data_IF_328596024853
#
_entry.id   IF_328596024853
#
_cell.length_a   1.000
_cell.length_b   1.000
_cell.length_c   1.000
_cell.angle_alpha   90.00
_cell.angle_beta   90.00
_cell.angle_gamma   90.00
#
_symmetry.space_group_name_H-M   'P 1'
#
loop_
_entity.id
_entity.type
_entity.pdbx_description
1 polymer ?
#
# COMPACT_ATOMS: atom_id res chain seq x y z
N UNK A 1 -40.29 44.20 -21.33
CA UNK A 1 -39.02 42.95 -21.52
C UNK A 1 -38.80 42.02 -20.58
N UNK A 2 -39.31 41.04 -20.57
CA UNK A 2 -38.55 40.13 -19.44
C UNK A 2 -37.52 39.63 -19.65
N UNK A 3 -36.44 40.37 -19.01
CA UNK A 3 -35.29 39.46 -18.83
C UNK A 3 -34.87 38.42 -19.00
N UNK A 4 -35.07 37.14 -19.77
CA UNK A 4 -34.70 35.54 -19.72
C UNK A 4 -33.64 35.76 -18.75
N UNK A 5 -33.65 35.18 -17.16
CA UNK A 5 -32.92 34.93 -16.44
C UNK A 5 -31.84 33.56 -17.40
N UNK A 6 -30.75 33.92 -17.68
CA UNK A 6 -29.71 32.79 -18.21
C UNK A 6 -29.87 31.69 -17.15
N UNK A 7 -30.13 30.30 -17.46
CA UNK A 7 -30.09 28.89 -16.45
C UNK A 7 -28.75 28.90 -15.71
N UNK A 8 -28.97 29.44 -14.91
CA UNK A 8 -27.30 29.14 -14.04
C UNK A 8 -27.59 27.56 -13.43
N UNK A 9 -26.04 27.02 -12.75
CA UNK A 9 -25.60 26.13 -12.88
C UNK A 9 -26.68 25.44 -11.12
N UNK A 10 -27.23 26.44 -10.89
CA UNK A 10 -28.28 26.13 -9.52
C UNK A 10 -29.73 25.67 -9.83
N UNK A 11 -29.86 25.38 -11.65
CA UNK A 11 -31.18 25.05 -12.05
C UNK A 11 -30.88 23.99 -12.95
N UNK A 12 -29.99 23.14 -13.17
CA UNK A 12 -29.70 21.86 -13.69
C UNK A 12 -30.31 21.25 -12.46
N UNK A 13 -30.54 19.98 -13.38
CA UNK A 13 -31.39 18.90 -12.25
C UNK A 13 -30.29 17.83 -11.82
N UNK A 14 -30.98 17.11 -10.37
CA UNK A 14 -29.88 16.53 -9.51
C UNK A 14 -29.18 15.57 -10.18
N UNK A 15 -29.33 15.09 -11.11
CA UNK A 15 -28.74 14.12 -11.98
C UNK A 15 -27.39 14.56 -12.29
N UNK A 16 -27.23 15.76 -12.83
CA UNK A 16 -26.41 16.33 -13.67
C UNK A 16 -25.50 16.83 -12.41
N UNK A 17 -26.08 17.10 -11.28
CA UNK A 17 -24.95 17.53 -10.30
C UNK A 17 -24.23 16.23 -9.70
N UNK A 18 -25.15 15.51 -9.80
CA UNK A 18 -24.33 14.22 -9.35
C UNK A 18 -23.15 13.42 -9.85
N UNK A 19 -23.52 13.61 -11.61
CA UNK A 19 -22.52 13.09 -12.38
C UNK A 19 -20.79 14.58 -12.31
N UNK A 20 -21.32 15.31 -12.13
CA UNK A 20 -20.14 16.49 -12.07
C UNK A 20 -19.50 15.98 -10.67
N UNK A 21 -20.01 16.00 -9.52
CA UNK A 21 -19.79 15.60 -8.43
C UNK A 21 -18.72 14.99 -8.28
N UNK A 22 -19.47 13.48 -8.85
CA UNK A 22 -18.58 12.22 -9.09
C UNK A 22 -17.22 12.68 -10.09
N UNK A 23 -16.72 13.27 -9.88
CA UNK A 23 -15.43 13.90 -11.05
C UNK A 23 -14.56 14.59 -10.10
N UNK A 24 -15.57 15.11 -8.64
CA UNK A 24 -14.45 15.61 -7.54
C UNK A 24 -13.77 15.24 -6.68
N UNK A 25 -12.58 15.63 -6.08
CA UNK A 25 -11.90 14.94 -5.09
C UNK A 25 -12.93 15.30 -3.52
N UNK A 26 -13.12 14.43 -2.75
CA UNK A 26 -13.60 14.67 -1.34
C UNK A 26 -13.46 15.89 -0.77
N UNK A 27 -12.21 16.55 -0.80
CA UNK A 27 -11.95 17.97 -0.31
C UNK A 27 -12.57 18.98 -1.13
N UNK A 28 -13.17 19.13 -2.59
CA UNK A 28 -13.14 19.66 -3.24
C UNK A 28 -14.67 19.84 -3.01
N UNK A 29 -15.26 18.62 -2.89
CA UNK A 29 -17.19 18.53 -2.41
C UNK A 29 -17.28 19.40 -0.88
N UNK A 30 -16.63 19.37 -0.24
CA UNK A 30 -16.56 20.13 0.82
C UNK A 30 -16.23 21.67 0.66
N UNK A 31 -15.26 22.10 -0.27
CA UNK A 31 -15.48 23.55 -0.43
C UNK A 31 -16.50 24.03 -1.66
N UNK A 32 -16.69 23.08 -2.56
CA UNK A 32 -18.01 23.42 -3.26
C UNK A 32 -19.14 23.70 -2.62
N UNK A 33 -19.48 22.31 -1.07
CA UNK A 33 -20.65 22.75 -0.22
C UNK A 33 -20.68 24.21 0.22
N UNK A 34 -19.43 25.29 0.16
CA UNK A 34 -19.72 25.83 1.24
C UNK A 34 -19.49 27.29 0.24
N UNK A 35 -20.03 27.13 -0.70
CA UNK A 35 -20.24 28.13 -1.74
C UNK A 35 -21.70 28.80 -2.01
N UNK A 36 -22.76 27.47 -2.07
CA UNK A 36 -23.95 28.00 -1.64
C UNK A 36 -24.70 26.91 -1.12
N UNK A 37 -25.92 27.30 -0.23
CA UNK A 37 -26.75 26.63 -0.14
C UNK A 37 -27.51 25.51 -0.70
N UNK A 38 -28.09 25.91 -2.04
CA UNK A 38 -28.59 24.55 -2.82
C UNK A 38 -27.27 23.40 -3.16
N UNK A 39 -26.40 23.74 -3.48
CA UNK A 39 -25.00 23.07 -3.54
C UNK A 39 -25.15 22.39 -2.32
N UNK A 40 -24.57 22.93 -1.22
CA UNK A 40 -24.88 22.14 -0.09
C UNK A 40 -25.54 21.12 0.44
N UNK A 41 -27.03 21.77 0.01
CA UNK A 41 -28.03 20.68 -0.07
C UNK A 41 -27.66 19.01 -0.60
N UNK A 42 -27.33 19.38 -2.02
CA UNK A 42 -27.11 18.33 -2.72
C UNK A 42 -25.72 17.27 -2.34
N UNK A 43 -24.32 18.18 -1.93
CA UNK A 43 -23.65 17.32 -1.41
C UNK A 43 -23.80 16.84 -0.29
N UNK A 44 -24.58 17.55 0.61
CA UNK A 44 -24.77 16.62 2.02
C UNK A 44 -25.71 15.16 2.00
N UNK A 45 -26.12 15.21 0.20
CA UNK A 45 -26.64 13.82 -0.08
C UNK A 45 -25.72 12.58 0.20
N UNK A 46 -26.60 11.62 0.94
CA UNK A 46 -25.44 10.24 1.18
C UNK A 46 -24.97 9.75 0.31
N UNK A 47 -25.38 9.65 -0.82
CA UNK A 47 -24.85 8.80 -2.52
C UNK A 47 -23.92 9.54 -2.63
N UNK A 48 -23.89 10.63 -2.82
CA UNK A 48 -22.60 11.54 -3.23
C UNK A 48 -21.08 11.09 -2.61
N UNK A 49 -21.48 10.87 -1.13
CA UNK A 49 -20.43 10.52 -0.08
C UNK A 49 -20.26 9.02 -0.05
N UNK A 50 -20.68 8.20 -0.52
CA UNK A 50 -20.86 6.69 -0.95
C UNK A 50 -20.31 6.76 -1.95
N UNK A 51 -20.31 7.63 -3.05
CA UNK A 51 -19.17 7.53 -3.95
C UNK A 51 -18.21 7.82 -4.26
N UNK A 52 -17.81 9.61 -3.24
CA UNK A 52 -16.67 9.71 -2.97
C UNK A 52 -16.02 9.10 -2.43
N UNK A 53 -16.48 8.48 -1.30
CA UNK A 53 -16.02 6.82 -0.80
C UNK A 53 -15.22 6.13 -1.58
N UNK A 54 -16.13 5.46 -2.42
CA UNK A 54 -15.38 4.63 -3.21
C UNK A 54 -14.23 5.23 -4.07
N UNK A 55 -14.47 6.44 -4.80
CA UNK A 55 -13.66 7.24 -5.53
C UNK A 55 -12.06 7.30 -4.51
N UNK A 56 -12.17 7.40 -3.30
CA UNK A 56 -10.76 7.61 -2.46
C UNK A 56 -10.66 6.34 -2.46
N UNK A 57 -10.88 4.96 -2.31
CA UNK A 57 -11.07 3.67 -2.18
C UNK A 57 -9.52 3.42 -3.16
N UNK A 58 -10.32 3.99 -4.47
CA UNK A 58 -9.67 3.33 -5.20
C UNK A 58 -8.18 4.43 -5.76
N UNK A 59 -8.43 5.37 -5.28
CA UNK A 59 -7.24 6.52 -5.42
C UNK A 59 -6.12 6.30 -4.87
N UNK A 60 -6.57 5.57 -3.79
CA UNK A 60 -5.44 5.45 -2.31
C UNK A 60 -5.41 3.83 -2.11
N UNK A 61 -5.78 3.44 -2.79
CA UNK A 61 -5.48 1.59 -2.84
C UNK A 61 -6.35 1.15 -1.83
N UNK A 62 -6.89 1.84 -1.27
CA UNK A 62 -7.64 1.45 0.40
C UNK A 62 -8.39 0.15 0.31
N UNK A 63 -8.55 -0.40 0.83
CA UNK A 63 -9.23 -2.09 1.08
C UNK A 63 -11.18 -1.86 1.26
N UNK A 64 -11.79 -1.87 0.15
CA UNK A 64 -13.23 -0.98 0.27
C UNK A 64 -13.88 -1.78 0.90
N UNK A 65 -13.54 -3.19 1.36
CA UNK A 65 -14.45 -4.14 2.49
C UNK A 65 -14.68 -3.09 3.86
N UNK A 66 -13.18 -2.63 4.47
CA UNK A 66 -13.04 -2.30 5.28
C UNK A 66 -14.24 -0.97 6.10
N UNK A 67 -15.21 -0.39 4.71
CA UNK A 67 -15.82 0.12 5.12
C UNK A 67 -17.97 -0.52 5.16
N UNK A 68 -17.64 -1.69 4.30
CA UNK A 68 -18.75 -2.39 4.19
C UNK A 68 -19.01 -2.78 5.71
N UNK A 69 -20.71 -3.01 5.66
CA UNK A 69 -22.01 -2.53 4.46
C UNK A 69 -21.74 -1.04 4.69
N UNK A 70 -21.56 -0.11 3.39
CA UNK A 70 -21.48 1.54 3.42
C UNK A 70 -22.50 2.27 4.11
N UNK A 71 -24.07 0.90 4.10
CA UNK A 71 -25.07 1.49 4.42
C UNK A 71 -25.10 1.53 6.04
N UNK A 72 -24.22 0.75 6.52
CA UNK A 72 -23.89 1.28 8.33
C UNK A 72 -23.77 2.16 8.91
N UNK A 73 -22.52 2.99 7.64
CA UNK A 73 -22.00 4.43 7.91
C UNK A 73 -22.79 5.24 7.68
N UNK A 74 -22.91 5.90 8.88
CA UNK A 74 -24.17 7.66 8.94
C UNK A 74 -23.20 8.45 7.72
N UNK A 75 -24.23 9.98 7.67
CA UNK A 75 -23.64 10.70 6.59
C UNK A 75 -22.34 11.24 7.25
N UNK A 76 -21.49 11.43 8.82
CA UNK A 76 -20.62 11.93 9.02
C UNK A 76 -19.07 11.26 8.79
N UNK A 77 -19.61 9.71 9.14
CA UNK A 77 -18.83 8.67 9.51
C UNK A 77 -18.22 8.28 7.64
N UNK A 78 -19.06 8.22 6.62
CA UNK A 78 -19.39 8.22 5.36
C UNK A 78 -17.74 9.71 4.96
N UNK A 79 -18.04 11.00 5.48
CA UNK A 79 -17.44 11.83 5.23
C UNK A 79 -15.95 11.72 5.94
N UNK A 80 -15.96 11.48 7.22
CA UNK A 80 -14.60 11.28 7.75
C UNK A 80 -13.55 10.33 7.03
N UNK A 81 -14.59 9.18 6.37
CA UNK A 81 -13.72 7.83 6.05
C UNK A 81 -13.33 8.46 4.25
N UNK A 82 -13.96 9.24 3.81
CA UNK A 82 -13.92 9.62 2.49
C UNK A 82 -12.89 10.69 2.72
N UNK A 83 -12.85 11.71 3.37
CA UNK A 83 -11.37 12.54 4.00
C UNK A 83 -10.30 11.99 4.70
N UNK A 84 -10.30 11.07 5.09
CA UNK A 84 -9.36 10.47 6.23
C UNK A 84 -7.95 10.30 5.93
N UNK A 85 -7.75 9.96 3.96
CA UNK A 85 -6.35 10.02 3.65
C UNK A 85 -5.86 10.99 3.28
N UNK A 86 -6.58 12.12 3.35
CA UNK A 86 -6.20 13.25 2.62
C UNK A 86 -5.67 14.29 3.84
N UNK A 87 -6.47 13.91 5.14
CA UNK A 87 -6.16 14.70 6.51
C UNK A 87 -5.37 14.07 7.01
N UNK A 88 -5.31 12.66 6.47
CA UNK A 88 -3.30 11.68 7.34
C UNK A 88 -2.68 12.54 6.63
N UNK A 89 -2.56 12.65 5.32
CA UNK A 89 -1.30 13.44 4.37
C UNK A 89 -0.85 14.29 4.77
N UNK A 90 -2.01 15.90 5.06
CA UNK A 90 -1.70 16.75 5.55
C UNK A 90 -0.84 17.17 7.26
N UNK A 91 -1.41 16.26 7.47
CA UNK A 91 -1.25 16.34 8.98
C UNK A 91 0.16 16.20 8.94
N UNK A 92 0.56 14.86 8.51
CA UNK A 92 1.78 14.24 7.95
C UNK A 92 2.73 15.18 7.75
N UNK A 93 2.73 15.84 6.76
CA UNK A 93 3.57 17.12 5.69
C UNK A 93 3.81 17.95 6.88
N UNK A 94 2.70 18.69 7.29
CA UNK A 94 2.60 19.62 8.79
C UNK A 94 3.80 19.46 9.43
N UNK A 95 3.59 18.16 10.40
CA UNK A 95 4.53 17.77 11.38
C UNK A 95 6.09 17.74 10.65
N UNK A 96 6.09 17.43 9.60
CA UNK A 96 7.64 17.03 9.01
C UNK A 96 7.99 18.65 8.43
N UNK A 97 6.72 19.68 8.32
CA UNK A 97 7.78 21.37 8.03
C UNK A 97 7.61 21.52 9.10
N UNK A 98 7.43 21.36 10.53
CA UNK A 98 7.37 21.86 12.03
C UNK A 98 8.86 22.02 12.64
N UNK A 99 9.58 20.63 11.69
CA UNK A 99 10.48 20.34 12.46
C UNK A 99 10.68 20.01 13.94
N UNK A 100 10.00 19.94 14.46
CA UNK A 100 8.71 19.13 15.63
C UNK A 100 8.88 17.56 15.35
N UNK A 101 10.17 16.82 16.09
CA UNK A 101 9.96 15.53 16.47
C UNK A 101 9.04 15.52 17.33
N UNK A 102 7.79 15.49 17.15
CA UNK A 102 6.44 15.97 18.07
C UNK A 102 6.70 14.16 18.74
N UNK A 103 7.01 14.08 19.30
CA UNK A 103 6.64 12.66 20.00
C UNK A 103 5.24 12.56 19.90
N UNK A 104 4.26 11.68 18.96
CA UNK A 104 3.40 11.32 18.53
C UNK A 104 2.69 11.66 19.41
N UNK A 105 1.73 12.48 19.70
CA UNK A 105 1.24 13.19 21.32
C UNK A 105 0.68 11.69 21.97
N UNK A 106 0.95 11.54 23.02
CA UNK A 106 0.74 10.21 23.31
C UNK A 106 -1.18 10.14 24.38
N UNK A 107 -1.70 10.70 23.15
CA UNK A 107 -3.34 10.56 22.38
C UNK A 107 -3.37 8.84 22.70
N UNK A 108 -3.82 8.11 23.77
CA UNK A 108 -4.22 6.94 24.07
C UNK A 108 -3.69 5.72 23.05
N UNK A 109 -2.75 5.12 23.56
CA UNK A 109 -2.43 4.45 22.71
C UNK A 109 -3.39 3.12 23.33
N UNK A 110 -4.47 2.85 22.85
CA UNK A 110 -5.57 2.05 23.04
C UNK A 110 -5.20 0.57 22.26
N UNK A 111 -4.42 -0.05 23.27
CA UNK A 111 -3.82 -1.50 22.99
C UNK A 111 -4.79 -2.00 22.52
N UNK A 112 -5.07 -2.24 21.63
CA UNK A 112 -6.05 -3.78 20.96
C UNK A 112 -5.11 -4.85 21.70
N UNK A 113 -5.90 -5.58 22.91
CA UNK A 113 -5.34 -7.19 22.87
C UNK A 113 -5.36 -8.04 22.04
N UNK A 114 -5.10 -8.70 21.30
CA UNK A 114 -5.22 -9.81 20.34
C UNK A 114 -4.84 -11.11 20.72
N UNK A 115 -5.84 -11.95 21.22
CA UNK A 115 -5.52 -13.11 21.67
C UNK A 115 -4.52 -13.98 20.09
N UNK A 116 -3.00 -14.29 21.04
CA UNK A 116 -1.82 -14.15 20.05
C UNK A 116 -2.36 -15.69 20.15
N UNK A 117 -2.16 -16.63 21.47
CA UNK A 117 -1.64 -18.17 21.84
C UNK A 117 -2.21 -18.70 22.55
N UNK A 118 -2.94 -18.41 23.85
CA UNK A 118 -3.79 -19.14 24.54
C UNK A 118 -4.27 -20.19 25.20
N UNK A 119 -4.15 -20.95 23.80
CA UNK A 119 -4.27 -22.76 24.17
C UNK A 119 -3.33 -23.55 24.35
N UNK A 120 -2.89 -23.39 25.54
CA UNK A 120 -2.08 -24.81 26.40
C UNK A 120 -0.55 -24.93 25.84
N UNK A 121 0.38 -24.05 25.20
CA UNK A 121 1.87 -24.35 25.21
C UNK A 121 2.42 -23.25 26.08
N UNK A 122 3.65 -23.70 26.76
CA UNK A 122 4.38 -23.06 27.62
C UNK A 122 5.25 -21.97 27.15
N UNK A 123 5.13 -21.63 25.55
CA UNK A 123 6.08 -20.71 24.93
C UNK A 123 5.08 -19.15 24.25
N UNK A 124 4.63 -18.13 24.68
CA UNK A 124 4.32 -17.77 24.12
C UNK A 124 4.72 -16.99 23.07
N UNK A 125 4.22 -17.47 21.76
CA UNK A 125 4.87 -17.11 20.78
C UNK A 125 4.48 -15.62 20.30
N UNK A 126 5.67 -15.10 19.98
CA UNK A 126 5.76 -13.18 19.93
C UNK A 126 5.09 -13.30 18.64
N UNK A 127 4.37 -12.05 17.97
CA UNK A 127 4.49 -11.68 16.65
C UNK A 127 5.70 -11.31 16.63
N UNK A 128 6.13 -11.59 15.25
CA UNK A 128 7.75 -10.90 14.37
C UNK A 128 7.22 -10.20 13.62
N UNK A 129 6.05 -9.91 13.01
CA UNK A 129 5.72 -9.05 11.84
C UNK A 129 4.26 -8.42 12.51
N UNK A 130 3.48 -7.19 12.16
CA UNK A 130 2.32 -6.77 12.65
C UNK A 130 1.76 -5.93 11.04
N UNK A 131 0.77 -5.97 9.96
CA UNK A 131 0.83 -5.24 9.27
C UNK A 131 -0.87 -4.85 9.03
N UNK A 132 -1.24 -4.13 9.13
CA UNK A 132 -2.42 -3.14 8.52
C UNK A 132 -2.81 -3.47 7.42
N UNK A 133 -4.20 -4.04 6.92
CA UNK A 133 -4.65 -4.06 5.42
C UNK A 133 -4.94 -2.36 4.93
N UNK A 134 -4.79 -1.96 4.27
CA UNK A 134 -4.94 -0.41 3.91
C UNK A 134 -6.41 -0.41 4.01
N UNK A 135 -7.19 0.70 4.36
CA UNK A 135 -8.26 0.99 4.92
C UNK A 135 -8.53 1.09 6.61
N UNK A 136 -7.52 -0.20 7.30
CA UNK A 136 -7.39 -0.05 8.54
C UNK A 136 -8.71 -1.14 9.56
N UNK A 137 -9.21 -1.59 9.23
CA UNK A 137 -10.03 -2.72 9.74
C UNK A 137 -9.88 -4.10 9.69
N UNK A 138 -8.82 -4.83 8.83
CA UNK A 138 -8.30 -5.68 9.32
C UNK A 138 -6.56 -5.58 9.24
N UNK A 139 -6.28 -6.50 10.41
CA UNK A 139 -4.67 -6.71 10.63
C UNK A 139 -4.48 -8.03 10.53
N UNK A 140 -3.09 -7.91 9.89
CA UNK A 140 -2.15 -9.42 10.01
C UNK A 140 -1.54 -9.53 11.31
N UNK A 141 -0.89 -10.65 11.41
CA UNK A 141 0.08 -10.54 12.97
C UNK A 141 0.53 -12.15 12.39
N UNK A 142 2.24 -12.40 11.91
CA UNK A 142 2.60 -13.09 11.85
C UNK A 142 3.48 -13.77 13.05
N UNK A 143 3.34 -15.21 13.42
CA UNK A 143 4.53 -15.71 14.23
C UNK A 143 5.23 -16.33 13.19
N UNK A 144 6.26 -17.00 13.62
CA UNK A 144 7.07 -18.10 13.07
C UNK A 144 6.33 -19.32 12.53
N UNK A 145 5.06 -20.20 12.83
CA UNK A 145 4.25 -20.83 12.79
C UNK A 145 3.29 -20.85 12.40
N UNK A 146 2.01 -19.05 12.13
CA UNK A 146 1.21 -18.97 11.25
C UNK A 146 1.17 -17.58 11.69
N UNK A 147 0.16 -17.67 10.38
CA UNK A 147 -0.28 -15.93 10.04
C UNK A 147 -1.95 -15.78 10.40
N UNK A 148 -2.08 -14.93 11.45
CA UNK A 148 -3.39 -14.65 12.05
C UNK A 148 -3.89 -13.87 11.31
N UNK A 149 -5.64 -13.04 11.10
CA UNK A 149 -5.71 -12.56 10.13
C UNK A 149 -6.64 -11.56 11.32
N UNK A 150 -7.43 -10.97 11.87
CA UNK A 150 -8.01 -9.97 12.93
C UNK A 150 -9.31 -8.96 11.83
N UNK A 151 -10.37 -8.63 12.53
CA UNK A 151 -11.22 -7.64 11.94
C UNK A 151 -11.42 -6.97 13.57
N UNK A 152 -11.02 -5.61 13.14
CA UNK A 152 -10.63 -4.70 14.11
C UNK A 152 -12.10 -3.75 14.31
N UNK A 153 -13.29 -4.09 13.25
CA UNK A 153 -14.80 -3.54 13.17
C UNK A 153 -14.44 -2.85 11.94
N UNK A 154 -15.63 -2.24 12.28
CA UNK A 154 -15.62 -0.88 10.90
C UNK A 154 -15.28 0.26 11.30
N UNK A 155 -14.34 0.60 10.51
CA UNK A 155 -13.40 2.15 10.11
C UNK A 155 -14.53 3.08 10.15
N UNK A 156 -14.14 4.12 10.90
CA UNK A 156 -15.31 5.74 11.08
C UNK A 156 -15.71 5.61 12.30
N UNK A 157 -16.55 4.67 12.95
CA UNK A 157 -16.63 4.63 14.43
C UNK A 157 -15.54 5.14 15.23
N UNK A 158 -15.98 5.57 16.65
CA UNK A 158 -15.30 6.35 17.25
C UNK A 158 -14.79 4.44 18.33
N UNK A 159 -13.60 4.29 18.20
CA UNK A 159 -13.09 3.05 18.83
C UNK A 159 -13.88 2.43 20.09
N UNK A 160 -15.06 1.64 19.63
CA UNK A 160 -15.29 1.21 20.95
C UNK A 160 -14.36 0.49 21.66
N UNK A 161 -13.54 0.90 22.62
CA UNK A 161 -12.38 0.15 23.35
C UNK A 161 -13.32 -1.08 24.19
N UNK A 162 -13.24 -2.30 23.77
CA UNK A 162 -13.64 -3.43 24.28
C UNK A 162 -12.09 -3.87 24.83
N UNK A 163 -12.01 -4.08 25.94
CA UNK A 163 -11.23 -4.71 26.69
C UNK A 163 -11.09 -5.59 26.74
N UNK A 164 -11.89 -6.94 25.68
CA UNK A 164 -12.12 -8.18 25.57
C UNK A 164 -11.42 -8.31 24.22
N UNK A 165 -9.85 -9.84 24.79
CA UNK A 165 -9.43 -9.69 23.46
C UNK A 165 -10.36 -10.17 22.33
N UNK A 166 -9.91 -9.93 21.09
CA UNK A 166 -10.49 -10.36 19.93
C UNK A 166 -9.86 -11.93 19.14
N UNK A 167 -10.72 -12.80 19.30
CA UNK A 167 -10.05 -14.06 18.30
C UNK A 167 -9.94 -13.56 16.77
N UNK A 168 -9.23 -14.42 16.34
CA UNK A 168 -9.01 -14.34 14.92
C UNK A 168 -10.05 -14.94 13.97
N UNK A 169 -10.44 -14.40 12.94
CA UNK A 169 -11.32 -14.37 11.99
C UNK A 169 -10.88 -15.44 11.60
N UNK A 170 -9.49 -15.97 10.86
CA UNK A 170 -8.81 -16.81 10.02
C UNK A 170 -7.70 -17.18 10.46
N UNK A 171 -7.18 -18.41 10.81
CA UNK A 171 -5.67 -18.65 11.21
C UNK A 171 -4.58 -19.29 9.96
N UNK A 172 -3.82 -19.35 9.26
CA UNK A 172 -3.05 -20.35 8.55
C UNK A 172 -2.20 -20.39 9.29
N UNK A 173 -1.49 -22.12 9.21
CA UNK A 173 -0.67 -22.45 10.01
C UNK A 173 0.50 -22.37 8.87
N UNK A 174 2.00 -22.61 9.05
CA UNK A 174 2.94 -22.68 8.10
C UNK A 174 2.64 -24.65 7.98
N UNK A 175 3.33 -24.80 7.35
CA UNK A 175 3.63 -26.50 6.99
C UNK A 175 3.93 -27.04 7.73
N UNK A 176 4.08 -28.17 8.18
CA UNK A 176 4.54 -28.71 9.63
C UNK A 176 5.74 -29.07 9.61
N UNK A 177 6.96 -27.96 10.62
CA UNK A 177 7.91 -28.06 10.50
C UNK A 177 8.77 -27.04 10.40
N UNK A 178 7.80 -26.06 9.50
CA UNK A 178 8.58 -25.03 8.43
C UNK A 178 8.49 -23.60 9.40
N UNK A 179 9.18 -22.47 9.18
CA UNK A 179 9.43 -21.21 9.82
C UNK A 179 8.97 -20.51 9.12
N UNK A 180 8.19 -19.76 9.14
CA UNK A 180 7.89 -18.15 8.38
C UNK A 180 8.84 -17.43 9.08
N UNK A 181 9.62 -16.62 8.06
CA UNK A 181 10.82 -15.42 8.34
C UNK A 181 10.18 -14.54 7.89
N UNK A 182 9.28 -14.49 6.76
CA UNK A 182 8.81 -12.63 6.64
C UNK A 182 7.56 -13.04 5.95
N UNK A 183 6.45 -11.85 5.95
CA UNK A 183 5.43 -11.28 5.64
C UNK A 183 5.42 -10.20 4.50
N UNK A 184 4.81 -10.37 3.18
CA UNK A 184 4.26 -8.79 2.63
C UNK A 184 3.77 -8.33 3.19
N UNK A 185 3.33 -6.90 2.46
CA UNK A 185 2.60 -6.04 2.73
C UNK A 185 1.12 -6.72 2.24
N UNK A 186 0.33 -6.41 2.88
CA UNK A 186 -1.30 -7.09 1.99
C UNK A 186 -1.38 -6.16 0.50
N UNK A 187 -1.81 -6.40 -0.25
CA UNK A 187 -2.37 -5.65 -1.55
C UNK A 187 -3.59 -6.01 -2.04
N UNK A 188 -3.96 -5.00 -2.50
CA UNK A 188 -5.58 -5.38 -2.63
C UNK A 188 -5.71 -5.77 -3.78
N UNK A 189 -6.38 -6.53 -4.29
CA UNK A 189 -6.17 -7.06 -5.79
C UNK A 189 -7.76 -6.83 -6.71
N UNK A 190 -8.54 -7.28 -6.02
CA UNK A 190 -10.22 -7.34 -6.07
C UNK A 190 -11.07 -6.20 -5.23
N UNK A 191 -12.36 -6.29 -5.83
CA UNK A 191 -13.44 -5.20 -4.41
C UNK A 191 -13.37 -5.95 -3.29
N UNK A 192 -13.11 -7.26 -3.54
CA UNK A 192 -13.60 -8.35 -1.77
C UNK A 192 -12.16 -9.22 -1.28
N UNK A 193 -10.97 -9.05 -2.30
CA UNK A 193 -9.69 -10.36 -1.73
C UNK A 193 -8.54 -9.03 -1.73
N UNK A 194 -7.58 -9.49 -1.40
CA UNK A 194 -6.12 -9.12 -1.31
C UNK A 194 -5.57 -10.30 -1.10
N UNK A 195 -4.17 -9.68 -1.59
CA UNK A 195 -3.05 -10.86 -1.39
C UNK A 195 -2.02 -10.42 -0.50
N UNK A 196 -1.46 -11.53 -0.17
CA UNK A 196 0.01 -11.63 0.79
C UNK A 196 0.83 -12.64 -0.13
N UNK A 197 2.50 -12.49 0.11
CA UNK A 197 3.53 -13.21 0.13
C UNK A 197 4.25 -13.37 1.46
N UNK A 198 4.25 -14.58 1.78
CA UNK A 198 5.32 -14.94 3.13
C UNK A 198 6.48 -15.85 2.33
N UNK A 199 7.65 -15.54 3.33
CA UNK A 199 8.71 -16.50 3.35
C UNK A 199 8.87 -17.94 4.11
N UNK A 200 8.89 -19.12 3.43
CA UNK A 200 8.77 -20.41 4.51
C UNK A 200 10.05 -21.13 4.31
N UNK A 201 11.23 -21.37 4.87
CA UNK A 201 12.40 -22.47 4.45
C UNK A 201 12.53 -21.68 3.39
N UNK A 202 12.90 -20.72 2.73
CA UNK A 202 13.45 -20.07 1.73
C UNK A 202 12.64 -20.89 -0.08
N UNK A 203 11.23 -21.12 0.48
CA UNK A 203 9.93 -21.06 -0.60
C UNK A 203 9.23 -19.65 -0.32
N UNK A 204 9.09 -18.78 -1.52
CA UNK A 204 8.17 -18.26 -1.27
C UNK A 204 6.41 -18.69 -1.81
N UNK A 205 5.61 -17.69 -1.18
CA UNK A 205 4.84 -18.49 -0.62
C UNK A 205 3.45 -17.51 -0.98
N UNK A 206 2.42 -17.45 -1.89
CA UNK A 206 1.52 -16.52 -2.50
C UNK A 206 0.04 -16.87 -1.75
N UNK A 207 -0.50 -16.35 -1.01
CA UNK A 207 -1.97 -16.25 -0.55
C UNK A 207 -2.87 -15.21 -1.15
N UNK A 208 -3.96 -15.86 -0.80
CA UNK A 208 -5.21 -14.62 -1.22
C UNK A 208 -6.55 -15.46 -0.01
N UNK A 209 -7.05 -13.78 0.80
CA UNK A 209 -7.65 -13.70 1.45
C UNK A 209 -9.13 -13.28 1.10
N UNK A 210 -10.14 -14.00 0.99
CA UNK A 210 -11.50 -13.63 1.09
C UNK A 210 -12.05 -14.63 0.43
N UNK A 211 -13.73 -14.31 0.02
CA UNK A 211 -13.74 -13.20 -0.44
C UNK A 211 -14.24 -12.06 1.32
N UNK A 212 -14.17 -10.96 1.28
CA UNK A 212 -14.43 -10.26 2.40
C UNK A 212 -15.58 -9.23 2.37
N UNK A 213 -16.93 -9.30 3.50
CA UNK A 213 -16.92 -9.53 4.73
C UNK A 213 -17.26 -10.78 4.88
N UNK A 214 -17.51 -11.52 3.90
CA UNK A 214 -18.44 -12.92 4.16
C UNK A 214 -17.37 -14.06 3.57
N UNK A 215 -16.95 -15.39 4.69
CA UNK A 215 -16.21 -16.15 4.02
C UNK A 215 -14.74 -16.32 4.34
N UNK A 216 -14.10 -15.21 5.08
CA UNK A 216 -12.69 -15.30 5.19
C UNK A 216 -11.94 -16.42 5.57
N UNK A 217 -11.12 -16.72 4.12
CA UNK A 217 -10.45 -17.57 3.99
C UNK A 217 -9.25 -17.56 3.57
N UNK A 218 -7.55 -17.60 4.10
CA UNK A 218 -6.33 -17.55 3.88
C UNK A 218 -6.20 -18.94 2.96
N UNK A 219 -6.08 -18.92 1.95
CA UNK A 219 -5.96 -19.64 0.37
C UNK A 219 -4.86 -19.51 -0.03
N UNK A 220 -3.65 -20.54 -0.52
CA UNK A 220 -2.64 -20.42 -0.77
C UNK A 220 -2.78 -21.03 -2.21
N UNK A 221 -1.88 -19.87 -3.27
CA UNK A 221 -2.09 -19.65 -4.45
C UNK A 221 -1.20 -19.57 -5.63
N UNK A 222 0.13 -19.83 -5.10
CA UNK A 222 1.39 -20.21 -5.61
C UNK A 222 2.07 -20.46 -4.60
N UNK A 223 3.39 -21.22 -4.95
CA UNK A 223 4.23 -21.50 -4.66
C UNK A 223 5.90 -21.31 -5.58
N UNK A 224 6.95 -20.95 -5.28
CA UNK A 224 8.29 -21.20 -5.54
C UNK A 224 9.04 -21.82 -4.52
N UNK A 225 9.69 -22.71 -4.95
CA UNK A 225 10.75 -23.74 -4.05
C UNK A 225 12.37 -23.11 -4.53
N UNK A 226 12.86 -23.49 -3.37
CA UNK A 226 14.31 -23.91 -4.27
C UNK A 226 14.92 -22.87 -3.93
N UNK A 227 14.59 -21.79 -3.20
CA UNK A 227 15.53 -20.17 -3.32
C UNK A 227 16.79 -20.97 -2.83
N UNK A 228 17.74 -20.82 -3.27
CA UNK A 228 19.31 -20.76 -2.60
C UNK A 228 19.32 -20.83 -1.53
N UNK A 229 19.44 -21.47 -0.23
CA UNK A 229 19.63 -21.36 1.12
C UNK A 229 20.67 -20.20 1.66
N UNK A 230 21.67 -19.70 0.49
CA UNK A 230 22.80 -19.12 0.37
C UNK A 230 22.24 -17.28 0.81
N UNK A 231 20.94 -17.24 0.02
CA UNK A 231 20.28 -15.84 -0.30
C UNK A 231 19.27 -15.35 0.67
N UNK A 232 20.04 -14.28 1.51
CA UNK A 232 19.10 -14.05 2.78
C UNK A 232 18.02 -13.30 1.95
N UNK A 233 17.34 -13.12 2.17
CA UNK A 233 16.00 -12.31 1.90
C UNK A 233 15.99 -10.64 2.94
N UNK A 234 16.17 -9.86 2.12
CA UNK A 234 16.46 -8.75 2.38
C UNK A 234 15.25 -8.10 2.58
N UNK A 235 14.03 -8.08 1.39
CA UNK A 235 13.36 -7.38 1.50
C UNK A 235 12.49 -7.97 0.76
N UNK A 236 10.59 -7.94 0.88
CA UNK A 236 10.25 -8.54 -0.51
C UNK A 236 8.56 -8.15 -0.29
N UNK A 237 7.78 -7.74 -1.60
CA UNK A 237 6.80 -7.61 -1.72
C UNK A 237 5.76 -8.07 -2.89
N UNK A 238 4.91 -7.96 -2.76
CA UNK A 238 3.82 -8.20 -4.01
C UNK A 238 3.25 -6.90 -5.10
N UNK A 239 3.17 -7.24 -5.85
CA UNK A 239 2.42 -6.28 -6.73
C UNK A 239 1.66 -6.89 -7.73
N UNK A 240 0.40 -6.72 -7.86
CA UNK A 240 -0.42 -7.26 -8.79
C UNK A 240 -0.52 -8.72 -8.98
N UNK A 241 0.48 -9.35 -10.32
CA UNK A 241 0.16 -10.89 -10.43
C UNK A 241 2.22 -11.39 -10.22
N UNK A 242 2.68 -10.21 -9.70
CA UNK A 242 4.12 -10.70 -9.18
C UNK A 242 4.76 -10.19 -7.75
N UNK A 243 5.31 -11.20 -7.18
CA UNK A 243 6.72 -11.48 -6.12
C UNK A 243 7.86 -10.65 -6.44
N UNK A 244 8.41 -9.55 -5.89
CA UNK A 244 9.46 -9.24 -5.88
C UNK A 244 10.04 -9.28 -4.72
N UNK A 245 11.73 -9.71 -4.82
CA UNK A 245 12.64 -10.29 -3.74
C UNK A 245 13.65 -9.53 -3.81
N UNK A 246 14.55 -8.50 -3.03
CA UNK A 246 15.55 -8.08 -2.83
C UNK A 246 16.29 -9.34 -1.88
N UNK A 247 17.40 -9.75 -2.61
CA UNK A 247 18.15 -10.92 -2.07
C UNK A 247 19.92 -10.37 -1.83
N UNK A 248 20.41 -10.72 -1.04
CA UNK A 248 22.04 -10.02 -0.84
C UNK A 248 22.49 -9.75 -2.40
N UNK A 249 22.18 -11.05 -3.14
CA UNK A 249 23.02 -10.94 -4.53
C UNK A 249 22.37 -10.27 -5.35
N UNK A 250 21.13 -9.87 -5.53
CA UNK A 250 20.75 -9.62 -6.44
C UNK A 250 18.81 -9.50 -6.33
N UNK A 251 17.67 -9.23 -7.14
CA UNK A 251 16.41 -9.46 -7.23
C UNK A 251 15.90 -9.97 -8.39
N UNK A 252 14.78 -10.89 -7.33
CA UNK A 252 14.10 -11.52 -8.08
C UNK A 252 12.75 -11.24 -8.51
N UNK A 253 12.57 -11.21 -9.43
CA UNK A 253 11.03 -10.80 -9.82
C UNK A 253 10.28 -12.37 -10.72
N UNK A 254 9.08 -12.76 -10.12
CA UNK A 254 8.41 -13.98 -9.74
C UNK A 254 7.07 -13.58 -10.16
N UNK A 255 6.65 -13.27 -11.38
CA UNK A 255 4.82 -13.82 -11.91
C UNK A 255 4.53 -15.03 -12.11
N UNK A 256 3.57 -15.49 -10.31
CA UNK A 256 3.48 -16.31 -10.29
C UNK A 256 2.17 -16.77 -10.74
N UNK A 257 1.28 -15.99 -11.22
CA UNK A 257 0.19 -16.49 -12.48
C UNK A 257 1.11 -17.00 -13.58
N UNK A 258 2.20 -16.51 -14.01
CA UNK A 258 2.36 -17.13 -15.35
C UNK A 258 3.55 -18.11 -15.01
N UNK A 259 3.63 -18.26 -13.94
CA UNK A 259 5.10 -19.16 -13.34
C UNK A 259 6.29 -18.70 -15.00
N UNK A 260 6.63 -17.58 -14.20
CA UNK A 260 8.02 -16.59 -15.21
C UNK A 260 8.29 -16.00 -13.84
N UNK A 261 9.40 -15.86 -14.07
CA UNK A 261 10.56 -14.99 -13.28
C UNK A 261 12.07 -14.82 -13.90
N UNK A 262 12.66 -13.72 -13.55
CA UNK A 262 13.57 -13.03 -14.04
C UNK A 262 14.81 -13.04 -12.84
N UNK A 263 15.95 -12.95 -12.71
CA UNK A 263 17.07 -12.85 -11.51
C UNK A 263 18.00 -11.83 -12.21
N UNK A 264 18.17 -10.42 -11.78
CA UNK A 264 18.53 -9.53 -11.81
C UNK A 264 19.97 -9.66 -10.72
N UNK A 265 21.15 -9.60 -11.10
CA UNK A 265 21.89 -9.32 -10.28
C UNK A 265 22.22 -7.60 -9.97
N UNK A 266 22.12 -7.24 -8.58
CA UNK A 266 22.21 -5.81 -8.12
C UNK A 266 23.38 -6.06 -7.41
N UNK A 267 24.01 -5.03 -7.80
CA UNK A 267 25.37 -4.41 -6.33
C UNK A 267 24.60 -3.42 -5.67
N UNK A 268 24.84 -4.28 -4.63
CA UNK A 268 25.25 -3.50 -2.78
C UNK A 268 23.38 -3.84 -2.55
N UNK A 269 23.14 -3.38 -1.05
CA UNK A 269 21.76 -3.33 -0.39
C UNK A 269 21.13 -2.30 -0.92
N UNK A 270 20.32 -2.12 -1.52
CA UNK A 270 19.06 -1.29 -1.88
C UNK A 270 18.37 -0.69 -0.81
N UNK A 271 18.14 0.17 -0.07
CA UNK A 271 17.75 0.78 1.22
C UNK A 271 16.25 0.89 1.01
N UNK A 272 15.60 0.90 0.07
CA UNK A 272 14.29 0.90 -0.49
C UNK A 272 13.75 0.46 -1.89
N UNK A 273 13.04 -0.37 -2.79
CA UNK A 273 12.94 -0.55 -3.37
C UNK A 273 11.05 -0.63 -3.60
N UNK A 274 11.03 -0.28 -4.64
CA UNK A 274 9.76 -0.06 -5.38
C UNK A 274 9.29 -0.31 -6.82
N UNK A 275 8.26 -0.48 -7.12
CA UNK A 275 7.65 -0.96 -8.89
C UNK A 275 6.52 -0.12 -8.97
N UNK A 276 6.54 0.18 -10.84
CA UNK A 276 5.87 0.89 -11.07
C UNK A 276 5.96 0.11 -12.65
N UNK A 277 4.72 -0.46 -12.65
CA UNK A 277 4.28 -0.89 -13.72
C UNK A 277 5.63 -2.49 -14.33
N UNK A 278 6.34 -1.85 -15.00
CA UNK A 278 6.73 -2.67 -15.65
C UNK A 278 8.85 -1.97 -15.15
N UNK A 279 8.84 -1.13 -14.37
CA UNK A 279 10.12 -0.65 -13.86
C UNK A 279 10.23 -0.83 -12.25
N UNK A 280 11.42 -0.64 -12.00
CA UNK A 280 11.80 -0.90 -10.51
C UNK A 280 12.48 0.21 -10.51
N UNK A 281 12.14 0.83 -9.46
CA UNK A 281 12.95 2.03 -8.58
C UNK A 281 13.51 1.34 -7.38
N UNK A 282 14.93 1.80 -7.14
CA UNK A 282 15.69 1.37 -6.35
C UNK A 282 16.33 2.74 -5.69
N UNK A 283 16.72 3.25 -4.42
CA UNK A 283 17.02 3.71 -3.58
C UNK A 283 17.93 3.36 -2.83
N UNK A 284 19.34 3.99 -2.97
CA UNK A 284 20.24 3.71 -2.23
C UNK A 284 21.43 4.66 -1.61
N UNK A 285 21.25 5.03 -0.39
CA UNK A 285 22.12 6.41 0.30
C UNK A 285 20.95 7.58 -0.47
N UNK A 286 21.92 7.74 -1.57
CA UNK A 286 22.28 9.16 -2.01
C UNK A 286 22.00 8.91 -3.41
N UNK A 287 21.57 7.78 -4.04
CA UNK A 287 21.17 7.66 -5.85
C UNK A 287 20.11 6.95 -5.61
N UNK A 288 18.86 7.46 -7.06
CA UNK A 288 18.13 6.61 -7.17
C UNK A 288 18.62 6.26 -9.04
N UNK A 289 17.75 4.61 -8.94
CA UNK A 289 18.09 4.27 -10.01
C UNK A 289 16.77 4.14 -10.82
N UNK A 290 16.28 3.90 -11.94
CA UNK A 290 15.29 3.34 -12.35
C UNK A 290 15.21 2.75 -13.89
N UNK A 291 14.97 0.99 -13.41
CA UNK A 291 15.42 -0.06 -14.62
C UNK A 291 13.87 -0.41 -14.86
N UNK A 292 14.19 -1.08 -16.73
CA UNK A 292 12.75 -1.85 -16.63
C UNK A 292 13.14 -3.36 -16.41
N UNK A 293 11.92 -3.63 -15.93
CA UNK A 293 11.82 -5.17 -15.91
C UNK A 293 12.05 -6.00 -17.36
N UNK A 294 13.60 -6.50 -17.28
CA UNK A 294 13.52 -7.38 -18.33
C UNK A 294 12.98 -8.76 -18.44
N UNK A 295 12.63 -9.16 -19.81
CA UNK A 295 11.47 -10.33 -20.46
C UNK A 295 11.25 -11.25 -19.35
N UNK A 296 10.71 -12.01 -18.33
CA UNK A 296 10.66 -12.90 -17.69
C UNK A 296 10.78 -14.22 -18.27
N UNK A 297 11.53 -15.17 -17.78
CA UNK A 297 12.29 -16.54 -18.13
C UNK A 297 11.09 -17.30 -17.68
N UNK A 298 9.86 -18.09 -18.57
CA UNK A 298 8.91 -19.54 -17.68
C UNK A 298 10.47 -20.41 -17.06
N UNK A 299 9.26 -20.84 -15.98
CA UNK A 299 9.84 -22.25 -14.74
C UNK A 299 9.36 -23.12 -15.61
N UNK A 300 10.26 -23.69 -15.56
CA UNK A 300 10.62 -25.16 -16.16
C UNK A 300 9.56 -26.29 -15.57
N UNK A 301 8.49 -26.71 -16.11
CA UNK A 301 7.76 -27.29 -14.93
C UNK A 301 9.07 -28.86 -14.54
N UNK A 302 9.51 -28.65 -13.47
CA UNK A 302 10.29 -30.08 -13.09
C UNK A 302 10.24 -30.67 -11.45
N UNK A 303 9.93 -31.82 -11.30
CA UNK A 303 10.01 -32.15 -10.28
C UNK A 303 11.10 -31.96 -9.36
N UNK A 304 11.88 -31.20 -9.36
CA UNK A 304 13.35 -31.08 -8.32
C UNK A 304 13.64 -30.23 -8.47
N UNK A 305 13.91 -28.45 -8.60
CA UNK A 305 13.70 -27.55 -9.73
C UNK A 305 15.15 -26.38 -8.45
N UNK A 306 16.07 -26.72 -8.12
CA UNK A 306 16.68 -25.49 -7.77
C UNK A 306 16.75 -24.86 -9.10
N UNK A 307 16.56 -23.05 -8.23
CA UNK A 307 17.22 -22.18 -8.86
C UNK A 307 18.45 -22.56 -9.60
N UNK A 308 18.48 -22.55 -10.79
CA UNK A 308 19.58 -22.49 -11.63
C UNK A 308 20.64 -21.19 -10.90
N UNK A 309 22.08 -22.02 -10.32
CA UNK A 309 23.04 -21.38 -10.17
C UNK A 309 23.63 -19.98 -11.16
N UNK A 310 22.50 -19.04 -10.90
CA UNK A 310 22.69 -18.00 -12.06
C UNK A 310 23.06 -16.73 -11.44
N UNK A 311 23.54 -16.88 -9.77
CA UNK A 311 24.04 -15.42 -9.55
C UNK A 311 25.53 -15.93 -9.30
N UNK A 312 25.90 -17.46 -9.24
CA UNK A 312 27.51 -17.66 -9.61
C UNK A 312 28.23 -17.60 -10.60
N UNK A 313 29.14 -16.20 -10.67
CA UNK A 313 30.34 -16.51 -11.33
C UNK A 313 30.07 -15.49 -12.88
N UNK A 314 29.31 -15.97 -13.97
CA UNK A 314 29.28 -15.55 -15.26
C UNK A 314 28.68 -13.89 -15.62
N UNK A 315 27.82 -13.34 -14.70
CA UNK A 315 27.22 -12.34 -15.40
C UNK A 315 27.75 -10.91 -14.18
N UNK A 316 29.29 -10.81 -15.04
CA UNK A 316 30.12 -9.67 -14.92
C UNK A 316 29.30 -8.31 -15.08
N UNK A 317 28.45 -8.31 -15.87
CA UNK A 317 27.81 -6.88 -16.29
C UNK A 317 26.41 -6.99 -15.53
N UNK A 318 26.74 -6.73 -14.30
CA UNK A 318 25.50 -6.43 -12.97
C UNK A 318 25.34 -4.79 -13.50
N UNK A 319 23.94 -4.52 -13.24
CA UNK A 319 23.66 -3.02 -13.14
C UNK A 319 24.05 -2.52 -12.49
N UNK A 320 25.41 -1.47 -12.46
CA UNK A 320 25.72 -0.43 -11.94
C UNK A 320 24.99 0.74 -11.69
N UNK A 321 24.62 0.84 -10.54
CA UNK A 321 23.55 1.78 -9.64
C UNK A 321 24.66 3.06 -9.89
N UNK A 322 25.20 3.75 -11.17
CA UNK A 322 26.38 4.59 -11.16
C UNK A 322 25.63 5.62 -9.94
N UNK A 323 26.74 6.01 -8.90
CA UNK A 323 27.12 6.96 -8.36
C UNK A 323 26.72 8.07 -9.12
N UNK A 324 25.74 9.01 -9.19
CA UNK A 324 26.09 10.44 -9.50
C UNK A 324 27.21 11.29 -9.30
N UNK A 325 28.03 11.07 -9.50
CA UNK A 325 29.50 11.90 -9.70
C UNK A 325 29.30 13.15 -10.48
N UNK A 326 29.45 14.35 -10.22
CA UNK A 326 29.19 15.97 -10.61
C UNK A 326 30.45 15.59 -11.70
N UNK A 327 30.00 14.55 -12.66
CA UNK A 327 31.18 14.46 -13.94
C UNK A 327 30.65 14.71 -15.27
N UNK A 328 31.45 16.03 -15.81
CA UNK A 328 30.53 16.69 -17.41
C UNK A 328 31.58 15.43 -18.89
N UNK A 329 31.18 13.66 -17.83
CA UNK A 329 31.65 13.21 -18.91
C UNK A 329 30.54 12.94 -19.58
N UNK A 330 29.92 13.27 -20.75
CA UNK A 330 28.96 12.66 -21.36
C UNK A 330 29.07 11.67 -22.74
N UNK A 331 29.60 10.80 -23.06
CA UNK A 331 29.08 9.33 -23.91
C UNK A 331 29.00 7.88 -23.13
N UNK A 332 28.21 7.34 -24.00
CA UNK A 332 28.02 5.65 -23.89
C UNK A 332 27.27 5.29 -22.94
N UNK A 333 25.86 5.65 -22.71
CA UNK A 333 24.61 4.69 -22.58
C UNK A 333 23.75 5.05 -23.21
N UNK A 334 22.72 4.74 -23.34
CA UNK A 334 20.93 5.13 -24.17
C UNK A 334 20.37 5.09 -22.47
N UNK A 335 20.84 6.07 -21.75
CA UNK A 335 19.48 6.74 -20.98
C UNK A 335 18.65 7.20 -21.13
N UNK A 336 17.60 6.74 -21.73
CA UNK A 336 16.21 6.72 -22.02
C UNK A 336 15.83 8.02 -20.43
N UNK A 337 16.24 8.89 -20.42
CA UNK A 337 15.75 9.81 -18.94
C UNK A 337 14.30 10.05 -19.55
N UNK A 338 13.62 9.42 -18.53
CA UNK A 338 11.90 9.25 -18.56
C UNK A 338 12.02 10.97 -17.65
N UNK A 339 11.90 12.27 -18.49
CA UNK A 339 11.23 13.17 -17.83
C UNK A 339 9.52 13.03 -17.28
N UNK A 340 9.87 13.02 -15.79
CA UNK A 340 8.92 13.09 -15.76
C UNK A 340 7.45 14.99 -15.60
N UNK A 341 6.59 13.94 -15.77
CA UNK A 341 5.32 15.38 -15.92
C UNK A 341 6.04 16.53 -15.10
N UNK A 342 5.70 17.82 -15.53
CA UNK A 342 6.29 18.81 -15.00
C UNK A 342 5.14 19.02 -13.64
N UNK A 343 3.99 18.77 -13.40
CA UNK A 343 3.18 18.42 -12.41
C UNK A 343 3.24 17.98 -11.24
N UNK A 344 4.97 16.83 -10.93
CA UNK A 344 4.87 15.90 -9.85
C UNK A 344 6.19 16.79 -9.20
N UNK A 345 6.50 18.17 -9.35
CA UNK A 345 7.43 18.41 -8.52
C UNK A 345 6.49 19.59 -7.46
N UNK A 346 6.57 19.24 -6.80
CA UNK A 346 6.05 20.01 -5.37
C UNK A 346 7.15 21.14 -4.90
N UNK A 347 7.26 22.36 -5.73
CA UNK A 347 8.39 23.09 -5.63
C UNK A 347 8.53 23.69 -3.92
N UNK A 348 9.55 23.23 -3.26
CA UNK A 348 9.58 23.96 -1.75
C UNK A 348 9.46 24.93 -1.71
N UNK A 349 8.41 25.87 -0.87
CA UNK A 349 8.48 27.16 -0.88
C UNK A 349 9.44 28.17 -0.87
N UNK A 350 9.89 28.84 -1.28
CA UNK A 350 11.27 29.49 -1.50
C UNK A 350 11.01 30.29 -0.50
N UNK A 351 12.01 30.18 0.52
CA UNK A 351 12.62 31.21 1.66
C UNK A 351 12.94 32.77 1.37
N UNK A 352 12.27 33.33 0.62
CA UNK A 352 12.00 34.70 0.82
C UNK A 352 11.00 35.67 0.98
N UNK A 353 10.69 36.63 2.22
CA UNK A 353 9.58 37.56 2.65
C UNK A 353 9.01 36.64 3.58
N UNK A 354 9.97 36.64 4.45
CA UNK A 354 8.98 37.11 6.16
C UNK A 354 8.45 38.98 6.03
N UNK A 355 7.23 38.97 6.37
CA UNK A 355 6.08 40.11 6.55
C UNK A 355 6.77 40.27 7.96
N UNK A 356 7.36 41.20 8.42
CA UNK A 356 6.99 42.46 9.31
C UNK A 356 5.83 42.47 9.81
N UNK A 357 5.61 41.58 11.05
CA UNK A 357 4.55 42.20 11.86
C UNK A 357 4.39 43.70 12.89
N UNK A 358 4.02 44.42 12.52
CA UNK A 358 3.62 45.77 13.71
C UNK A 358 2.99 45.28 15.12
N UNK A 359 3.77 45.50 16.11
CA UNK A 359 3.56 45.16 17.59
C UNK A 359 2.38 46.33 17.72
N UNK A 360 1.14 45.69 18.13
CA UNK A 360 0.33 46.65 18.73
C UNK A 360 0.35 46.21 20.66
#
# INVERSE_FOLDING_TARGET
MATEASPGILTLPLELYICIFQSLYPPDLLSLGQTCKGIRSVVCQRHIWEFALRVTCRLNQLFAPSYHPLQGLDLADLRRAALEPWSRCTRFAQRSCEGLASNPSASRIESILLNGARNGGTDGERFEEVCIVPGGRYVFGMTRTRVCLWDLGQTGKTPTISCEPREPVNVMHAELGMTLWSMSAPTHISTSTFRFATVEDWSFHVYEVGPLPHNVEIRQIARLRDLAPTLAVDEFWIQGDRVMCHLTEGTVIWDYVKSEYVAIPTRGTASMMNTIGNHIMAWENLSSGVWTIPPLHPLLPCSSQELPELLSDDFTNGIDMGTIEDTEDKSLWPTSRIRLPSGWYVQPPNALDQPTVPTC
#
